data_IF_168427585218
#
_entry.id   IF_168427585218
#
_cell.length_a   1.000
_cell.length_b   1.000
_cell.length_c   1.000
_cell.angle_alpha   90.00
_cell.angle_beta   90.00
_cell.angle_gamma   90.00
#
_symmetry.space_group_name_H-M   'P 1'
#
loop_
_entity.id
_entity.type
_entity.pdbx_description
1 polymer ?
#
# COMPACT_ATOMS: atom_id res chain seq x y z
N UNK A 1 25.77 -0.92 5.44
CA UNK A 1 24.65 -2.32 5.67
C UNK A 1 23.19 -1.84 5.08
N UNK A 2 22.80 -2.80 4.56
CA UNK A 2 21.32 -2.31 4.03
C UNK A 2 20.35 -2.44 5.82
N UNK A 3 19.95 -1.10 5.69
CA UNK A 3 19.28 -0.73 7.13
C UNK A 3 18.19 -2.04 7.36
N UNK A 4 17.16 -2.21 6.59
CA UNK A 4 16.23 -3.67 6.30
C UNK A 4 16.14 -4.44 5.33
N UNK A 5 15.71 -5.34 5.67
CA UNK A 5 15.71 -6.42 4.67
C UNK A 5 13.98 -6.21 4.20
N UNK A 6 14.01 -6.21 3.13
CA UNK A 6 12.20 -6.62 2.88
C UNK A 6 11.79 -7.65 2.03
N UNK A 7 10.71 -8.60 2.76
CA UNK A 7 9.77 -9.45 2.45
C UNK A 7 9.23 -9.18 0.90
N UNK A 8 9.42 -10.03 -0.13
CA UNK A 8 9.19 -9.35 -1.83
C UNK A 8 8.20 -10.70 -1.49
N UNK A 9 6.95 -10.36 -2.14
CA UNK A 9 5.93 -12.25 -2.70
C UNK A 9 5.20 -11.22 -3.86
N UNK A 10 4.81 -12.24 -4.88
CA UNK A 10 3.62 -11.93 -5.68
C UNK A 10 2.51 -12.84 -5.26
N UNK A 11 1.01 -12.10 -5.80
CA UNK A 11 -0.19 -13.03 -6.28
C UNK A 11 -0.76 -12.97 -7.33
N UNK A 12 -1.03 -14.26 -7.59
CA UNK A 12 -1.67 -14.31 -8.66
C UNK A 12 -2.98 -14.32 -9.01
N UNK A 13 -4.13 -13.56 -9.74
CA UNK A 13 -5.38 -13.06 -9.05
C UNK A 13 -5.49 -13.06 -11.17
N UNK A 14 -7.17 -13.06 -11.18
CA UNK A 14 -7.61 -13.31 -12.33
C UNK A 14 -7.68 -11.74 -13.61
N UNK A 15 -7.34 -10.33 -12.76
CA UNK A 15 -6.59 -9.57 -13.42
C UNK A 15 -5.63 -9.01 -13.65
N UNK A 16 -4.56 -10.16 -13.31
CA UNK A 16 -2.63 -9.84 -13.35
C UNK A 16 -2.31 -10.06 -12.09
N UNK A 17 -1.13 -9.76 -12.33
CA UNK A 17 0.04 -10.37 -10.64
C UNK A 17 0.02 -9.17 -10.40
N UNK A 18 0.09 -8.87 -8.55
CA UNK A 18 0.08 -8.08 -7.72
C UNK A 18 1.90 -8.56 -7.08
N UNK A 19 2.18 -7.16 -7.11
CA UNK A 19 3.84 -7.54 -6.40
C UNK A 19 3.63 -7.14 -4.89
N UNK A 20 4.53 -7.33 -4.15
CA UNK A 20 4.69 -6.39 -3.18
C UNK A 20 5.62 -6.82 -1.60
N UNK A 21 5.70 -5.68 -1.24
CA UNK A 21 7.00 -6.13 0.06
C UNK A 21 6.35 -5.95 1.07
N UNK A 22 6.69 -6.47 2.19
CA UNK A 22 6.48 -6.33 3.73
C UNK A 22 8.39 -5.89 4.31
N UNK A 23 8.23 -4.61 4.98
CA UNK A 23 9.38 -4.41 6.17
C UNK A 23 8.96 -5.18 7.36
N UNK A 24 9.97 -5.18 8.47
CA UNK A 24 9.26 -5.44 10.05
C UNK A 24 8.56 -4.99 10.39
N UNK A 25 8.02 -3.58 10.06
CA UNK A 25 7.18 -2.85 10.11
C UNK A 25 5.89 -2.90 9.95
N UNK A 26 5.71 -3.59 8.53
CA UNK A 26 4.14 -3.71 7.68
C UNK A 26 4.68 -3.59 6.21
N UNK A 27 3.53 -3.33 5.17
CA UNK A 27 3.52 -3.29 3.59
C UNK A 27 4.35 -1.76 3.44
N UNK A 28 5.05 -2.00 2.54
CA UNK A 28 5.39 -0.87 1.93
C UNK A 28 5.49 -0.36 0.91
N UNK A 29 5.03 -1.45 0.23
CA UNK A 29 4.81 -1.10 -1.20
C UNK A 29 3.96 -2.72 -1.55
N UNK A 30 3.12 -2.01 -2.78
CA UNK A 30 1.76 -3.20 -3.48
C UNK A 30 1.78 -2.63 -4.66
N UNK A 31 1.81 -3.38 -5.61
CA UNK A 31 1.24 -2.84 -6.95
C UNK A 31 -0.15 -3.59 -7.37
N UNK A 32 -0.99 -2.85 -8.54
CA UNK A 32 -2.17 -2.90 -9.10
C UNK A 32 -1.68 -4.35 -9.60
N UNK A 33 -2.54 -5.47 -10.56
CA UNK A 33 -2.54 -6.48 -11.12
C UNK A 33 -2.25 -5.80 -12.61
N UNK A 34 -2.41 -4.67 -13.09
CA UNK A 34 -2.41 -3.84 -14.36
C UNK A 34 -0.48 -3.31 -14.39
N UNK A 35 0.22 -3.48 -13.29
CA UNK A 35 1.44 -2.86 -13.23
C UNK A 35 2.58 -4.55 -13.39
N UNK A 36 3.66 -3.89 -13.90
CA UNK A 36 4.33 -4.84 -14.16
C UNK A 36 5.60 -5.54 -13.29
N UNK A 37 6.56 -5.99 -13.14
CA UNK A 37 7.58 -6.30 -12.42
C UNK A 37 8.57 -5.46 -12.33
N UNK A 38 8.64 -4.21 -13.41
CA UNK A 38 9.73 -3.14 -13.54
C UNK A 38 8.88 -1.81 -12.92
N UNK A 39 7.76 -1.71 -13.07
CA UNK A 39 6.99 -1.03 -11.94
C UNK A 39 6.85 -0.99 -10.78
N UNK A 40 6.79 -2.33 -10.30
CA UNK A 40 7.47 -2.84 -8.54
C UNK A 40 8.72 -2.43 -8.52
N UNK A 41 9.78 -2.75 -9.43
CA UNK A 41 11.40 -2.43 -8.86
C UNK A 41 11.63 -0.88 -8.55
N UNK A 42 10.65 0.14 -9.66
CA UNK A 42 10.88 1.19 -9.73
C UNK A 42 9.70 1.64 -8.12
N UNK A 43 9.14 1.50 -7.53
CA UNK A 43 8.41 1.40 -6.12
C UNK A 43 9.71 0.98 -5.49
N UNK A 44 9.78 0.10 -5.37
CA UNK A 44 10.62 -0.12 -4.16
C UNK A 44 12.25 0.59 -3.73
N UNK A 45 12.77 0.81 -5.30
CA UNK A 45 13.81 1.74 -5.40
C UNK A 45 13.08 2.94 -4.34
N UNK A 46 12.03 3.65 -4.64
CA UNK A 46 11.74 4.84 -4.51
C UNK A 46 11.46 4.69 -2.78
N UNK A 47 11.09 3.85 -2.32
CA UNK A 47 10.18 3.18 -0.74
C UNK A 47 11.58 3.16 0.09
N UNK A 48 12.35 2.06 -0.16
CA UNK A 48 13.13 1.24 0.66
C UNK A 48 14.68 1.01 -0.27
N UNK A 49 15.35 2.22 -0.68
CA UNK A 49 16.38 2.26 -1.45
C UNK A 49 17.66 1.45 -0.72
N UNK A 50 18.27 0.63 -1.20
CA UNK A 50 19.36 -0.46 -1.25
C UNK A 50 18.95 -1.07 0.10
N UNK A 51 17.53 -1.30 0.31
CA UNK A 51 17.03 -2.59 1.02
C UNK A 51 17.37 -3.89 0.59
N UNK A 52 17.91 -5.11 0.94
CA UNK A 52 18.26 -6.34 0.85
C UNK A 52 16.73 -7.21 0.90
N UNK A 53 16.79 -7.42 -0.54
CA UNK A 53 15.49 -8.20 -1.16
C UNK A 53 15.53 -9.45 -0.62
N UNK A 54 14.44 -10.06 -0.04
CA UNK A 54 14.00 -11.65 0.25
C UNK A 54 12.82 -11.70 -0.04
N UNK A 55 13.23 -12.54 -1.30
CA UNK A 55 11.78 -13.43 -1.97
C UNK A 55 11.40 -14.42 -1.06
N UNK A 56 10.16 -14.15 -1.10
CA UNK A 56 9.58 -15.57 0.11
C UNK A 56 7.88 -15.73 -0.76
N UNK A 57 7.21 -16.68 -0.28
CA UNK A 57 5.84 -17.01 -0.45
C UNK A 57 4.95 -16.14 0.43
N UNK A 58 3.84 -15.79 -0.13
CA UNK A 58 2.95 -14.37 -0.14
C UNK A 58 2.30 -14.94 1.54
N UNK A 59 1.93 -16.25 1.64
CA UNK A 59 1.78 -16.82 2.98
C UNK A 59 2.92 -16.84 3.95
N UNK A 60 3.94 -16.80 4.59
CA UNK A 60 4.91 -16.17 5.25
C UNK A 60 5.02 -14.12 5.46
N UNK A 61 4.12 -13.76 5.11
CA UNK A 61 3.90 -12.67 4.80
C UNK A 61 2.53 -12.25 5.71
N UNK A 62 2.45 -11.37 6.48
CA UNK A 62 0.65 -11.21 7.45
C UNK A 62 -0.09 -10.20 6.13
N UNK A 63 0.82 -9.21 5.19
CA UNK A 63 0.05 -8.48 4.55
C UNK A 63 -0.30 -9.82 2.79
N UNK A 64 0.72 -10.52 2.57
CA UNK A 64 0.54 -11.27 1.48
C UNK A 64 -1.11 -12.37 2.25
N UNK A 65 -1.03 -12.92 3.32
CA UNK A 65 -2.50 -14.18 3.81
C UNK A 65 -3.43 -13.37 3.18
N UNK A 66 -3.43 -11.80 4.14
CA UNK A 66 -4.91 -10.78 3.93
C UNK A 66 -5.05 -11.05 2.62
N UNK A 67 -4.19 -10.54 1.72
CA UNK A 67 -4.39 -10.57 0.29
C UNK A 67 -4.76 -11.61 -0.68
N UNK A 68 -4.25 -12.80 -0.14
CA UNK A 68 -4.69 -14.39 -0.83
C UNK A 68 -6.32 -14.20 -0.37
N UNK A 69 -6.58 -14.10 1.51
CA UNK A 69 -7.90 -14.22 1.29
C UNK A 69 -8.93 -13.45 1.12
N UNK A 70 -8.56 -12.09 0.53
CA UNK A 70 -9.35 -11.08 0.39
C UNK A 70 -9.47 -11.68 -1.22
N UNK A 71 -8.57 -11.23 -1.85
CA UNK A 71 -9.23 -12.36 -3.29
C UNK A 71 -9.74 -13.40 -3.53
N UNK A 72 -9.74 -14.26 -2.14
CA UNK A 72 -10.55 -15.19 -2.96
C UNK A 72 -12.13 -15.14 -2.06
N UNK A 73 -12.14 -13.84 -1.99
CA UNK A 73 -13.72 -13.62 -1.49
C UNK A 73 -14.23 -13.91 -0.01
N UNK A 74 -13.03 -14.20 0.86
CA UNK A 74 -13.43 -14.60 2.33
C UNK A 74 -13.36 -13.61 2.89
N UNK A 75 -14.04 -12.46 2.76
CA UNK A 75 -14.46 -11.26 3.65
C UNK A 75 -13.54 -10.71 4.52
N UNK A 76 -12.25 -10.73 4.65
CA UNK A 76 -11.01 -10.58 5.23
C UNK A 76 -11.04 -9.14 5.35
N UNK A 77 -10.49 -8.48 6.19
CA UNK A 77 -9.75 -6.58 6.85
C UNK A 77 -8.71 -6.89 5.85
N UNK A 78 -8.36 -5.75 5.21
CA UNK A 78 -6.51 -5.49 4.48
C UNK A 78 -5.88 -4.77 5.82
N UNK A 79 -5.76 -5.37 6.76
CA UNK A 79 -6.02 -4.46 8.00
C UNK A 79 -4.38 -4.86 8.11
N UNK A 80 -3.19 -5.62 8.12
CA UNK A 80 -2.09 -5.24 8.06
C UNK A 80 -1.04 -4.07 8.58
N UNK A 81 -0.41 -4.04 9.23
CA UNK A 81 0.24 -2.83 9.38
C UNK A 81 1.40 -2.32 8.02
N UNK A 82 1.37 -0.89 8.62
CA UNK A 82 1.82 -0.02 7.05
C UNK A 82 2.85 0.49 7.38
N UNK A 83 3.88 -0.07 6.49
CA UNK A 83 5.25 1.35 6.37
C UNK A 83 5.37 2.35 5.77
N UNK A 84 4.72 3.59 6.40
CA UNK A 84 4.95 4.48 5.83
C UNK A 84 6.10 5.94 5.90
N UNK A 85 7.22 5.16 6.41
CA UNK A 85 8.44 5.90 6.69
C UNK A 85 8.68 6.60 5.13
N UNK A 86 9.67 8.06 5.41
CA UNK A 86 9.85 8.41 3.98
C UNK A 86 8.56 9.09 3.37
N UNK A 87 7.58 9.42 3.59
CA UNK A 87 6.29 9.62 3.29
C UNK A 87 6.26 11.06 4.23
N UNK A 88 5.57 12.48 3.54
CA UNK A 88 5.56 13.56 3.97
C UNK A 88 4.30 13.27 5.42
N UNK A 89 4.09 14.18 5.89
CA UNK A 89 2.89 14.09 7.08
C UNK A 89 1.84 14.33 6.77
N UNK A 90 1.63 15.07 5.64
CA UNK A 90 0.34 15.64 5.01
C UNK A 90 0.07 13.97 4.18
N UNK A 91 0.82 13.22 3.60
CA UNK A 91 0.63 12.06 2.79
C UNK A 91 0.27 10.82 3.75
N UNK A 92 0.98 11.09 4.71
CA UNK A 92 1.10 10.29 6.33
C UNK A 92 -1.23 10.37 6.29
N UNK A 93 -1.22 11.49 6.97
CA UNK A 93 -2.49 11.79 7.36
C UNK A 93 -3.49 11.51 6.69
N UNK A 94 -3.38 11.58 5.02
CA UNK A 94 -4.05 11.23 3.92
C UNK A 94 -4.46 10.11 4.09
N UNK A 95 -3.76 8.78 3.93
CA UNK A 95 -3.23 7.97 3.92
C UNK A 95 -4.44 6.93 4.81
N UNK A 96 -3.92 7.53 5.95
CA UNK A 96 -4.32 7.00 7.25
C UNK A 96 -5.95 7.09 7.57
N UNK A 97 -5.85 8.02 7.03
CA UNK A 97 -7.57 9.08 7.15
C UNK A 97 -8.43 8.03 5.56
N UNK A 98 -7.77 7.63 4.45
CA UNK A 98 -8.43 7.01 3.70
C UNK A 98 -8.52 5.44 4.04
N UNK A 99 -7.67 5.16 4.51
CA UNK A 99 -7.25 3.13 5.17
C UNK A 99 -8.69 3.30 5.90
N UNK A 100 -8.70 4.15 7.03
CA UNK A 100 -9.81 4.16 7.70
C UNK A 100 -11.74 4.62 7.43
N UNK A 101 -11.64 4.17 6.07
CA UNK A 101 -13.03 4.20 5.63
C UNK A 101 -13.73 3.24 5.30
N UNK A 102 -14.71 2.80 5.90
CA UNK A 102 -15.70 1.39 6.29
C UNK A 102 -15.78 0.80 4.56
N UNK A 103 -15.27 -0.12 4.50
CA UNK A 103 -15.70 -1.21 3.44
C UNK A 103 -17.15 -0.83 2.78
N UNK A 104 -17.70 -0.54 1.53
CA UNK A 104 -18.69 0.03 0.96
C UNK A 104 -19.05 1.47 0.91
N UNK A 105 -17.90 2.22 1.81
CA UNK A 105 -18.04 3.36 2.03
C UNK A 105 -17.17 4.09 0.93
N UNK A 106 -17.55 5.81 0.66
CA UNK A 106 -16.88 6.07 -0.05
C UNK A 106 -16.46 7.79 0.64
N UNK A 107 -15.54 8.42 0.26
CA UNK A 107 -14.97 9.84 0.62
C UNK A 107 -15.20 10.62 -0.81
N UNK A 108 -15.34 12.16 -0.76
CA UNK A 108 -15.00 12.77 -1.98
C UNK A 108 -13.38 13.04 -1.19
N UNK A 109 -12.75 13.77 -2.02
CA UNK A 109 -10.94 14.45 -1.70
C UNK A 109 -11.42 15.42 -0.65
N UNK A 110 -12.12 16.60 -1.37
CA UNK A 110 -12.65 17.36 -0.28
C UNK A 110 -13.19 17.03 1.15
N UNK A 111 -13.95 16.19 0.83
CA UNK A 111 -13.90 15.80 2.77
C UNK A 111 -12.34 15.39 3.39
N UNK A 112 -12.10 14.37 2.83
CA UNK A 112 -10.58 13.96 3.34
C UNK A 112 -9.86 15.07 3.65
N UNK A 113 -9.43 16.11 2.68
CA UNK A 113 -8.58 17.20 2.96
C UNK A 113 -9.22 18.29 4.32
N UNK A 114 -10.31 18.20 4.04
CA UNK A 114 -11.13 18.70 5.47
C UNK A 114 -10.74 18.09 6.99
N UNK A 115 -11.26 16.64 6.13
CA UNK A 115 -10.59 15.84 8.39
C UNK A 115 -9.42 15.38 8.47
N UNK A 116 -8.29 16.22 7.31
CA UNK A 116 -6.98 16.09 7.48
C UNK A 116 -6.24 17.63 7.86
N UNK A 117 -7.52 18.81 7.93
CA UNK A 117 -6.89 20.08 8.50
C UNK A 117 -6.13 20.76 7.63
N UNK A 118 -6.65 20.47 5.76
CA UNK A 118 -6.51 21.09 4.93
C UNK A 118 -7.92 21.29 3.95
N UNK A 119 -8.31 21.89 4.64
CA UNK A 119 -9.87 22.03 3.44
C UNK A 119 -9.72 22.29 1.97
N UNK A 120 -8.95 23.08 1.56
CA UNK A 120 -8.17 23.24 0.56
C UNK A 120 -7.55 22.49 -0.39
N UNK A 121 -7.28 21.44 0.00
CA UNK A 121 -6.03 20.82 -0.26
C UNK A 121 -6.90 19.52 -1.18
N UNK A 122 -7.93 19.67 -1.67
CA UNK A 122 -8.48 18.68 -2.41
C UNK A 122 -7.36 17.83 -3.87
N UNK A 123 -7.40 19.03 -4.68
CA UNK A 123 -6.09 18.42 -5.76
C UNK A 123 -4.97 17.45 -5.06
N UNK A 124 -4.58 18.14 -3.55
CA UNK A 124 -3.35 17.48 -3.37
C UNK A 124 -3.41 15.96 -2.78
N UNK A 125 -4.54 15.64 -2.41
CA UNK A 125 -5.40 14.49 -2.12
C UNK A 125 -5.60 13.45 -2.96
N UNK A 126 -5.80 13.79 -4.29
CA UNK A 126 -5.74 13.35 -5.46
C UNK A 126 -4.28 13.09 -5.64
N UNK A 127 -3.59 13.92 -5.91
CA UNK A 127 -2.13 13.08 -5.96
C UNK A 127 -1.62 12.09 -5.07
N UNK A 128 -1.65 12.46 -3.52
CA UNK A 128 -1.29 11.56 -2.97
C UNK A 128 -2.03 10.28 -3.01
N UNK A 129 -3.29 9.88 -3.79
CA UNK A 129 -3.91 8.56 -4.06
C UNK A 129 -3.74 7.84 -5.16
N UNK A 130 -2.84 9.09 -5.90
CA UNK A 130 -2.58 8.92 -7.10
C UNK A 130 -0.86 8.12 -7.42
N UNK A 131 0.18 8.92 -6.08
CA UNK A 131 0.98 8.27 -5.96
C UNK A 131 0.83 6.91 -4.67
N UNK A 132 -0.33 6.51 -4.53
CA UNK A 132 -0.41 5.53 -3.44
C UNK A 132 0.83 4.38 -3.40
N UNK A 133 1.37 3.93 -2.76
CA UNK A 133 2.66 2.93 -2.28
C UNK A 133 1.69 1.35 -2.43
N UNK A 134 0.46 1.58 -1.96
CA UNK A 134 0.18 0.38 -0.84
C UNK A 134 -1.66 0.56 -1.39
N UNK A 135 -2.10 0.14 -2.75
CA UNK A 135 -3.37 -0.09 -2.88
C UNK A 135 -4.36 -0.82 -2.43
N UNK A 136 -5.47 -1.13 -2.40
CA UNK A 136 -6.14 -2.12 -1.83
C UNK A 136 -5.94 -2.10 -0.26
N UNK A 137 -5.19 -2.10 0.52
CA UNK A 137 -4.80 -1.70 1.98
C UNK A 137 -4.48 0.11 2.35
N UNK A 138 -5.14 0.90 1.47
CA UNK A 138 -5.47 2.20 1.42
C UNK A 138 -6.27 1.96 0.14
N UNK A 139 -8.05 2.09 0.04
CA UNK A 139 -8.49 2.13 -0.99
C UNK A 139 -8.58 3.56 -1.81
#
# INVERSE_FOLDING_TARGET
MPEHTLKTYTVDCRLGTIFAAESPRGLCALTLPSHNSRDFALLLDRRAPRAAILPVEAEETLSGRQLLAYLAGRGTSLDAPLDLRGLTPFTVAVMERVRAIPHGQTLTYGRVAREVGRPAAARAVGQVMHHNPVPLFVP
#
